data_IF_080981560084
#
_entry.id   IF_080981560084
#
_cell.length_a   1.000
_cell.length_b   1.000
_cell.length_c   1.000
_cell.angle_alpha   90.00
_cell.angle_beta   90.00
_cell.angle_gamma   90.00
#
_symmetry.space_group_name_H-M   'P 1'
#
loop_
_entity.id
_entity.type
_entity.pdbx_description
1 polymer ?
#
# COMPACT_ATOMS: atom_id res chain seq x y z
N UNK A 1 -33.65 6.31 -20.99
CA UNK A 1 -33.73 7.13 -20.59
C UNK A 1 -33.16 6.74 -19.29
N UNK A 2 -32.02 6.64 -18.95
CA UNK A 2 -31.12 6.81 -17.55
C UNK A 2 -29.56 6.71 -17.92
N UNK A 3 -28.97 7.70 -18.57
CA UNK A 3 -27.06 7.40 -18.31
C UNK A 3 -27.25 7.48 -16.91
N UNK A 4 -27.05 7.37 -15.89
CA UNK A 4 -26.53 7.85 -14.60
C UNK A 4 -26.31 6.59 -14.00
N UNK A 5 -24.96 6.25 -13.55
CA UNK A 5 -23.81 5.51 -12.83
C UNK A 5 -23.57 4.10 -12.93
N UNK A 6 -22.53 3.96 -14.76
CA UNK A 6 -21.57 3.44 -14.45
C UNK A 6 -20.45 3.54 -13.72
N UNK A 7 -20.85 3.38 -12.45
CA UNK A 7 -19.53 4.30 -11.54
C UNK A 7 -19.01 2.26 -11.54
N UNK A 8 -17.86 2.32 -11.66
CA UNK A 8 -17.33 0.50 -11.01
C UNK A 8 -17.10 0.59 -9.74
N UNK A 9 -17.61 -0.30 -9.41
CA UNK A 9 -16.95 -1.18 -7.99
C UNK A 9 -15.53 -0.56 -7.28
N UNK A 10 -14.56 -0.67 -8.65
CA UNK A 10 -13.66 -0.03 -8.30
C UNK A 10 -13.28 1.34 -8.28
N UNK A 11 -13.84 2.49 -9.01
CA UNK A 11 -13.93 3.62 -8.62
C UNK A 11 -14.67 3.98 -7.78
N UNK A 12 -15.57 3.60 -7.09
CA UNK A 12 -16.31 3.59 -6.01
C UNK A 12 -15.20 3.63 -4.97
N UNK A 13 -14.75 2.59 -4.81
CA UNK A 13 -13.75 2.11 -3.72
C UNK A 13 -12.81 2.99 -3.47
N UNK A 14 -11.98 3.49 -4.71
CA UNK A 14 -10.83 3.96 -4.73
C UNK A 14 -11.79 5.83 -4.07
N UNK A 15 -12.49 5.85 -4.51
CA UNK A 15 -12.84 7.36 -4.41
C UNK A 15 -13.33 7.88 -2.62
N UNK A 16 -14.09 6.72 -2.34
CA UNK A 16 -14.32 6.40 -0.53
C UNK A 16 -13.09 6.29 0.06
N UNK A 17 -11.79 5.70 -0.28
CA UNK A 17 -10.64 5.61 0.41
C UNK A 17 -9.90 7.15 0.54
N UNK A 18 -10.25 7.49 -0.56
CA UNK A 18 -9.00 9.17 -0.48
C UNK A 18 -9.85 10.07 0.24
N UNK A 19 -11.47 9.83 0.16
CA UNK A 19 -12.12 10.79 1.33
C UNK A 19 -11.90 10.56 2.56
N UNK A 20 -11.72 9.13 2.59
CA UNK A 20 -10.91 8.56 4.46
C UNK A 20 -9.81 9.54 4.88
N UNK A 21 -9.29 9.31 3.83
CA UNK A 21 -7.51 9.82 4.04
C UNK A 21 -7.50 11.26 3.79
N UNK A 22 -8.26 11.90 3.83
CA UNK A 22 -8.26 13.50 3.56
C UNK A 22 -8.66 14.04 4.93
N UNK A 23 -10.18 12.82 5.66
CA UNK A 23 -10.66 12.99 6.93
C UNK A 23 -9.11 13.07 7.99
N UNK A 24 -8.44 11.94 7.90
CA UNK A 24 -7.18 11.98 8.56
C UNK A 24 -6.70 13.06 8.70
N UNK A 25 -6.24 13.57 7.24
CA UNK A 25 -5.22 14.67 7.29
C UNK A 25 -5.70 15.78 7.85
N UNK A 26 -7.44 16.07 7.51
CA UNK A 26 -7.75 17.31 8.49
C UNK A 26 -8.02 17.30 10.25
N UNK A 27 -8.26 15.87 10.62
CA UNK A 27 -8.60 15.14 12.10
C UNK A 27 -6.61 15.92 12.45
N UNK A 28 -5.65 15.14 11.85
CA UNK A 28 -4.52 15.92 12.35
C UNK A 28 -4.00 17.19 12.00
N UNK A 29 -4.36 18.70 11.22
CA UNK A 29 -4.73 19.16 11.55
C UNK A 29 -4.84 19.98 12.35
N UNK A 30 -6.36 19.62 12.45
CA UNK A 30 -7.12 20.02 13.48
C UNK A 30 -5.89 19.88 15.01
N UNK A 31 -5.61 18.63 15.30
CA UNK A 31 -5.35 17.89 16.75
C UNK A 31 -3.98 18.88 16.60
N UNK A 32 -3.17 19.12 15.69
CA UNK A 32 -1.76 19.45 15.73
C UNK A 32 -2.08 21.43 16.41
N UNK A 33 -2.94 22.21 14.99
CA UNK A 33 -3.89 23.67 15.74
C UNK A 33 -3.73 23.78 17.13
N UNK A 34 -4.86 22.74 17.20
CA UNK A 34 -5.31 23.15 19.16
C UNK A 34 -3.97 22.36 19.88
N UNK A 35 -3.07 21.61 19.69
CA UNK A 35 -1.93 21.23 20.21
C UNK A 35 -0.92 22.71 21.08
N UNK A 36 -0.71 23.64 19.48
CA UNK A 36 0.04 24.38 19.27
C UNK A 36 -0.76 25.71 20.09
N UNK A 37 -1.69 25.63 19.70
CA UNK A 37 -2.55 27.74 19.58
C UNK A 37 -3.38 27.15 21.32
N UNK A 38 -3.22 26.62 21.64
CA UNK A 38 -3.95 26.30 22.68
C UNK A 38 -3.34 25.87 24.35
N UNK A 39 -3.55 26.75 25.55
CA UNK A 39 -3.21 26.21 26.73
C UNK A 39 -3.75 24.77 27.23
N UNK A 40 -2.89 24.18 27.56
CA UNK A 40 -3.05 22.49 27.87
C UNK A 40 -4.26 22.74 29.13
N UNK A 41 -5.32 21.96 29.08
CA UNK A 41 -6.44 21.99 29.89
C UNK A 41 -6.86 20.32 30.06
N UNK A 42 -6.81 19.81 30.96
CA UNK A 42 -7.66 18.20 30.73
C UNK A 42 -8.66 18.04 30.11
N UNK A 43 -9.97 19.26 30.06
CA UNK A 43 -10.94 19.02 29.31
C UNK A 43 -10.50 18.34 27.84
N UNK A 44 -9.51 19.50 27.20
CA UNK A 44 -8.97 19.87 25.96
C UNK A 44 -8.30 18.57 25.73
N UNK A 45 -7.07 17.58 26.66
CA UNK A 45 -6.46 16.73 26.66
C UNK A 45 -7.29 15.66 25.76
N UNK A 46 -8.77 15.40 26.90
CA UNK A 46 -9.45 14.43 26.59
C UNK A 46 -10.42 14.79 25.25
N UNK A 47 -10.53 15.16 24.80
CA UNK A 47 -10.98 15.77 23.33
C UNK A 47 -10.14 15.67 22.48
N UNK A 48 -9.17 15.64 22.26
CA UNK A 48 -8.23 15.44 21.47
C UNK A 48 -7.40 14.01 21.31
N UNK A 49 -7.60 13.57 22.49
CA UNK A 49 -7.21 12.14 22.72
C UNK A 49 -8.39 11.51 22.13
N UNK A 50 -9.59 11.82 22.30
CA UNK A 50 -10.99 11.10 21.78
C UNK A 50 -10.94 11.27 20.66
N UNK A 51 -10.44 12.62 19.58
CA UNK A 51 -10.35 12.81 18.21
C UNK A 51 -9.31 11.65 17.75
N UNK A 52 -8.11 11.51 18.42
CA UNK A 52 -7.48 10.67 17.92
C UNK A 52 -7.85 9.27 18.06
N UNK A 53 -8.39 8.78 18.84
CA UNK A 53 -9.15 7.58 19.09
C UNK A 53 -9.91 7.05 17.69
N UNK A 54 -10.94 7.95 17.33
CA UNK A 54 -12.14 7.55 16.34
C UNK A 54 -11.01 7.70 15.44
N UNK A 55 -10.44 8.81 15.32
CA UNK A 55 -9.13 8.12 13.79
C UNK A 55 -8.40 7.12 13.76
N UNK A 56 -7.87 6.69 14.92
CA UNK A 56 -7.36 5.11 14.97
C UNK A 56 -8.41 4.18 14.32
N UNK A 57 -9.87 4.55 14.07
CA UNK A 57 -10.65 3.76 13.44
C UNK A 57 -11.01 3.64 12.25
N UNK A 58 -10.75 4.93 11.72
CA UNK A 58 -10.81 5.38 10.46
C UNK A 58 -9.61 4.85 9.83
N UNK A 59 -8.23 4.49 10.26
CA UNK A 59 -6.98 4.20 10.02
C UNK A 59 -7.37 2.64 9.79
N UNK A 60 -7.71 2.14 10.87
CA UNK A 60 -7.73 0.80 11.06
C UNK A 60 -9.21 0.03 9.60
N UNK A 61 -10.55 0.47 9.86
CA UNK A 61 -11.37 0.32 8.43
C UNK A 61 -10.94 0.57 7.04
N UNK A 62 -9.59 1.70 7.18
CA UNK A 62 -9.41 2.02 5.37
C UNK A 62 -8.63 1.04 5.60
N UNK A 63 -7.58 0.65 6.21
CA UNK A 63 -6.71 -0.45 6.20
C UNK A 63 -7.41 -1.98 5.86
N UNK A 64 -8.48 -2.12 6.45
CA UNK A 64 -9.48 -3.09 6.28
C UNK A 64 -9.67 -3.94 5.18
N UNK A 65 -10.03 -2.23 4.35
CA UNK A 65 -10.95 -2.17 3.18
C UNK A 65 -10.27 -2.63 1.98
N UNK A 66 -8.67 -2.20 2.49
CA UNK A 66 -7.80 -1.58 1.40
C UNK A 66 -7.31 -3.39 1.11
N UNK A 67 -7.06 -4.37 2.44
CA UNK A 67 -6.85 -5.24 2.03
C UNK A 67 -7.71 -6.37 2.04
N UNK A 68 -9.17 -6.31 1.96
CA UNK A 68 -9.71 -6.84 1.54
C UNK A 68 -9.62 -7.08 -0.56
N UNK A 69 -10.10 -5.62 -0.44
CA UNK A 69 -9.65 -4.97 -2.07
C UNK A 69 -8.05 -5.90 -2.99
N UNK A 70 -6.95 -6.20 -1.82
CA UNK A 70 -5.56 -6.28 -2.47
C UNK A 70 -6.36 -7.94 -2.35
N UNK A 71 -7.05 -8.74 -1.53
CA UNK A 71 -7.16 -10.13 -1.87
C UNK A 71 -7.98 -10.61 -3.28
N UNK A 72 -8.86 -9.39 -3.30
CA UNK A 72 -9.56 -9.75 -4.54
C UNK A 72 -9.19 -9.27 -5.96
N UNK A 73 -8.65 -8.51 -6.32
CA UNK A 73 -7.55 -7.69 -7.26
C UNK A 73 -5.87 -7.60 -7.77
N UNK A 74 -5.78 -8.34 -6.50
CA UNK A 74 -4.13 -8.44 -6.83
C UNK A 74 -3.47 -7.45 -6.19
N UNK A 75 -2.15 -6.83 -5.99
CA UNK A 75 -1.21 -6.41 -5.26
C UNK A 75 -0.73 -4.91 -6.44
N UNK A 76 -1.10 -3.98 -6.47
CA UNK A 76 -0.15 -2.75 -7.37
C UNK A 76 0.38 -2.11 -6.45
N UNK A 77 1.34 -0.96 -7.18
CA UNK A 77 2.10 0.02 -6.61
C UNK A 77 0.99 1.18 -5.84
N UNK A 78 0.20 1.24 -6.50
CA UNK A 78 -0.74 2.27 -5.78
C UNK A 78 -1.62 1.98 -4.78
N UNK A 79 -1.83 0.45 -4.45
CA UNK A 79 -2.04 -0.11 -3.54
C UNK A 79 -1.53 -0.33 -2.00
N UNK A 80 0.00 -0.24 -2.48
CA UNK A 80 1.12 -0.51 -1.47
C UNK A 80 1.55 0.76 -0.91
N UNK A 81 1.58 1.95 -1.92
CA UNK A 81 1.32 3.03 -1.62
C UNK A 81 0.87 3.77 -0.53
N UNK A 82 -0.34 3.12 -0.60
CA UNK A 82 -1.86 3.78 0.22
C UNK A 82 -1.75 3.03 1.38
N UNK A 83 -1.45 1.55 1.43
CA UNK A 83 -0.98 1.02 2.67
C UNK A 83 -0.06 1.22 3.37
N UNK A 84 0.88 2.20 3.06
CA UNK A 84 1.89 2.59 3.58
C UNK A 84 2.11 3.79 4.25
N UNK A 85 1.07 4.66 3.18
CA UNK A 85 0.66 5.91 3.86
C UNK A 85 -0.31 6.02 4.68
N UNK A 86 -1.19 5.01 5.01
CA UNK A 86 -1.87 4.61 6.20
C UNK A 86 -1.40 4.25 7.31
N UNK A 87 -0.31 3.81 7.31
CA UNK A 87 1.06 3.51 7.99
C UNK A 87 1.86 4.81 8.64
N UNK A 88 2.12 5.38 7.98
CA UNK A 88 2.40 6.91 8.59
C UNK A 88 2.24 7.51 9.44
N UNK A 89 0.57 7.57 8.59
CA UNK A 89 -0.21 8.60 9.10
C UNK A 89 -1.05 7.70 10.91
N UNK A 90 -0.72 6.43 10.79
CA UNK A 90 -0.84 5.66 12.20
C UNK A 90 0.21 5.94 12.61
N UNK A 91 1.26 6.12 12.51
CA UNK A 91 2.70 6.69 13.46
C UNK A 91 2.83 7.72 14.06
N UNK A 92 2.21 8.93 13.27
CA UNK A 92 1.91 10.17 13.31
C UNK A 92 1.57 10.77 13.97
N UNK A 93 -0.12 9.74 14.50
CA UNK A 93 -1.32 9.98 15.45
C UNK A 93 -0.94 9.04 16.70
N UNK A 94 0.29 8.36 16.97
CA UNK A 94 0.79 7.60 17.83
C UNK A 94 1.87 8.81 18.95
N UNK A 95 2.58 9.47 18.07
CA UNK A 95 3.52 10.67 18.51
C UNK A 95 2.56 11.36 18.87
N UNK A 96 1.57 12.08 18.31
CA UNK A 96 0.31 13.38 18.51
C UNK A 96 0.01 12.77 19.85
N UNK A 97 -0.81 11.56 19.89
CA UNK A 97 -1.05 10.88 21.13
C UNK A 97 -0.61 11.02 22.63
N UNK A 98 0.99 10.79 22.19
CA UNK A 98 2.12 11.06 23.29
C UNK A 98 2.27 12.64 23.39
N UNK A 99 2.08 13.54 22.72
CA UNK A 99 2.17 14.68 22.79
C UNK A 99 1.08 15.22 23.27
N UNK A 100 0.05 15.02 23.61
CA UNK A 100 -1.09 15.51 24.23
C UNK A 100 -0.65 15.49 25.67
N UNK A 101 0.06 14.48 25.77
CA UNK A 101 0.06 13.57 27.70
C UNK A 101 1.19 14.07 28.22
N UNK A 102 2.36 13.94 27.56
CA UNK A 102 3.75 14.89 27.77
C UNK A 102 4.11 15.75 27.32
N UNK A 103 4.13 17.09 28.04
CA UNK A 103 4.48 18.72 27.96
C UNK A 103 5.76 18.44 27.23
N UNK A 104 6.72 18.04 27.36
CA UNK A 104 8.58 18.06 27.25
C UNK A 104 8.19 17.53 25.93
N UNK A 105 7.31 16.56 25.00
CA UNK A 105 7.56 16.33 23.81
C UNK A 105 7.60 17.11 22.50
N UNK A 106 8.40 17.42 21.94
CA UNK A 106 9.13 18.11 20.90
C UNK A 106 7.88 16.99 19.53
N UNK A 107 7.09 17.62 19.65
CA UNK A 107 5.85 16.73 18.43
C UNK A 107 6.58 16.95 17.01
N UNK A 108 6.96 18.10 16.36
CA UNK A 108 7.84 18.73 14.88
C UNK A 108 8.66 17.94 14.37
N UNK A 109 10.08 17.41 15.62
CA UNK A 109 10.89 16.82 15.74
C UNK A 109 10.80 15.39 15.38
N UNK A 110 9.80 14.63 16.48
CA UNK A 110 9.28 13.43 16.31
C UNK A 110 8.55 13.39 14.53
N UNK A 111 7.84 14.02 14.31
CA UNK A 111 7.32 13.69 12.72
C UNK A 111 8.16 14.12 11.78
N UNK A 112 9.03 14.84 12.18
CA UNK A 112 10.16 14.77 10.84
C UNK A 112 10.86 13.29 10.96
N UNK A 113 11.66 12.61 12.18
CA UNK A 113 12.31 11.74 11.96
C UNK A 113 11.35 10.55 11.69
N UNK A 114 10.34 10.70 12.03
CA UNK A 114 9.02 9.16 11.80
C UNK A 114 8.79 9.33 10.06
N UNK A 115 8.61 10.12 9.69
CA UNK A 115 8.45 10.63 8.34
C UNK A 115 9.38 9.96 7.30
N UNK A 116 10.42 10.43 7.67
CA UNK A 116 11.88 10.32 7.07
C UNK A 116 12.43 8.86 7.25
N UNK A 117 12.20 8.09 8.37
CA UNK A 117 12.72 6.76 8.20
C UNK A 117 11.47 5.91 7.58
N UNK A 118 10.32 6.38 7.71
CA UNK A 118 9.42 5.43 7.14
C UNK A 118 9.57 5.44 5.74
N UNK A 119 9.94 6.80 5.24
CA UNK A 119 10.11 7.33 4.06
C UNK A 119 11.41 6.50 3.22
N UNK A 120 12.23 5.98 4.14
CA UNK A 120 13.53 5.17 3.75
C UNK A 120 12.66 3.53 3.35
N UNK A 121 11.90 3.40 4.08
CA UNK A 121 10.90 1.73 3.65
C UNK A 121 10.76 1.39 2.29
N UNK A 122 10.19 1.90 1.52
CA UNK A 122 9.57 2.04 -0.31
C UNK A 122 10.97 2.54 -0.90
N UNK A 123 12.00 3.02 -0.82
CA UNK A 123 12.69 4.14 -1.06
C UNK A 123 13.95 2.49 -1.10
N UNK A 124 14.19 1.98 -0.07
CA UNK A 124 15.41 0.84 -0.72
C UNK A 124 14.32 -0.30 -0.59
N UNK A 125 13.30 -0.56 -0.19
CA UNK A 125 12.78 -2.00 0.16
C UNK A 125 12.10 -3.13 -1.30
N UNK A 126 12.75 -2.14 -2.66
CA UNK A 126 12.40 -2.59 -3.88
C UNK A 126 10.51 -3.40 -3.54
N UNK A 127 9.89 -2.09 -4.16
CA UNK A 127 8.41 -2.16 -4.30
C UNK A 127 7.85 -3.18 -5.02
N UNK A 128 8.59 -3.46 -6.31
CA UNK A 128 7.95 -4.20 -7.29
C UNK A 128 8.39 -5.29 -7.09
N UNK A 129 9.45 -5.60 -6.91
CA UNK A 129 9.87 -7.25 -6.38
C UNK A 129 8.70 -7.95 -5.27
N UNK A 130 8.32 -7.06 -4.03
CA UNK A 130 7.10 -7.68 -3.05
C UNK A 130 5.81 -7.37 -3.93
N UNK A 131 6.16 -6.39 -5.11
CA UNK A 131 4.59 -7.10 -6.26
C UNK A 131 4.47 -8.38 -6.56
N UNK A 132 5.22 -8.44 -7.75
CA UNK A 132 5.71 -9.42 -8.49
C UNK A 132 5.45 -10.66 -7.29
N UNK A 133 6.54 -10.85 -6.57
CA UNK A 133 6.36 -12.09 -5.47
C UNK A 133 5.13 -12.64 -5.27
N UNK A 134 4.18 -11.57 -4.23
CA UNK A 134 2.90 -11.47 -3.89
C UNK A 134 2.09 -11.89 -4.87
N UNK A 135 1.99 -11.42 -6.18
CA UNK A 135 1.11 -11.57 -7.39
C UNK A 135 1.98 -12.95 -7.75
N UNK A 136 2.63 -13.47 -7.81
CA UNK A 136 2.88 -14.86 -8.41
C UNK A 136 2.44 -15.91 -7.19
N UNK A 137 3.19 -15.54 -6.00
CA UNK A 137 2.67 -16.88 -5.22
C UNK A 137 0.89 -16.77 -5.52
N UNK A 138 0.41 -15.90 -5.31
CA UNK A 138 -1.29 -15.83 -4.95
C UNK A 138 -1.46 -17.14 -6.60
N UNK A 139 -1.30 -16.65 -7.48
CA UNK A 139 -1.30 -17.45 -8.56
C UNK A 139 -1.22 -19.01 -8.79
N UNK A 140 0.04 -18.99 -8.31
CA UNK A 140 -0.02 -20.52 -8.08
C UNK A 140 -0.35 -20.73 -7.30
N UNK A 141 -0.86 -20.49 -6.14
CA UNK A 141 -2.02 -20.98 -5.29
C UNK A 141 -3.38 -21.30 -5.76
N UNK A 142 -3.79 -20.36 -6.74
CA UNK A 142 -4.71 -20.19 -7.17
C UNK A 142 -5.19 -21.27 -8.35
N UNK A 143 -4.18 -21.12 -9.27
CA UNK A 143 -4.38 -22.39 -9.90
C UNK A 143 -4.26 -24.59 -9.61
N UNK A 144 -3.62 -23.78 -8.32
CA UNK A 144 -3.07 -25.53 -7.54
C UNK A 144 -5.04 -25.76 -6.93
N UNK A 145 -5.68 -24.86 -6.78
CA UNK A 145 -6.93 -24.65 -5.58
C UNK A 145 -7.99 -25.10 -7.11
N UNK A 146 -7.90 -24.63 -8.34
CA UNK A 146 -8.66 -24.39 -9.33
C UNK A 146 -8.69 -26.44 -10.16
N UNK A 147 -7.52 -26.82 -9.59
CA UNK A 147 -7.21 -28.23 -10.29
C UNK A 147 -7.46 -29.35 -8.88
N UNK A 148 -7.72 -28.88 -8.40
CA UNK A 148 -9.07 -29.54 -7.02
C UNK A 148 -10.44 -29.61 -6.90
N UNK A 149 -10.45 -28.42 -7.94
CA UNK A 149 -12.47 -27.87 -8.25
C UNK A 149 -12.52 -27.32 -9.44
N UNK A 150 -13.19 -29.22 -10.18
CA UNK A 150 -13.80 -29.02 -11.41
C UNK A 150 -15.08 -28.24 -11.69
N UNK A 151 -15.40 -27.60 -10.98
CA UNK A 151 -17.21 -27.29 -11.35
C UNK A 151 -17.68 -25.71 -10.94
N UNK A 152 -16.41 -24.96 -11.27
CA UNK A 152 -16.93 -23.53 -10.99
C UNK A 152 -16.02 -22.85 -12.08
N UNK A 153 -17.13 -22.51 -13.12
CA UNK A 153 -16.68 -21.85 -14.36
C UNK A 153 -16.53 -20.35 -14.00
N UNK A 154 -16.38 -19.44 -12.75
CA UNK A 154 -16.68 -18.30 -12.51
C UNK A 154 -15.01 -17.52 -12.32
N UNK A 155 -14.23 -18.26 -11.96
CA UNK A 155 -12.85 -17.39 -11.62
C UNK A 155 -11.95 -17.83 -12.36
N UNK A 156 -11.56 -17.49 -13.55
CA UNK A 156 -10.68 -17.02 -14.19
C UNK A 156 -10.05 -15.42 -13.72
N UNK A 157 -8.67 -15.66 -13.29
CA UNK A 157 -7.79 -14.42 -12.82
C UNK A 157 -7.75 -13.70 -14.42
N UNK A 158 -7.91 -12.29 -14.02
CA UNK A 158 -8.01 -11.19 -15.12
C UNK A 158 -7.06 -11.32 -15.84
N UNK A 159 -6.98 -11.31 -16.99
CA UNK A 159 -5.76 -10.68 -18.42
C UNK A 159 -5.14 -9.38 -18.06
N UNK A 160 -5.71 -8.74 -17.28
CA UNK A 160 -5.40 -7.27 -16.35
C UNK A 160 -3.94 -7.59 -15.69
N UNK A 161 -3.97 -8.47 -15.01
CA UNK A 161 -3.01 -8.55 -14.15
C UNK A 161 -1.67 -9.09 -14.62
N UNK A 162 -1.53 -9.24 -15.90
CA UNK A 162 -0.41 -9.86 -16.94
C UNK A 162 0.15 -8.68 -17.21
N UNK A 163 -1.03 -7.81 -17.57
CA UNK A 163 -0.56 -6.75 -18.47
C UNK A 163 -0.02 -5.98 -17.41
N UNK A 164 -0.35 -5.71 -16.04
CA UNK A 164 0.70 -4.91 -14.99
C UNK A 164 1.81 -5.32 -14.80
N UNK A 165 1.81 -6.92 -14.50
CA UNK A 165 3.53 -7.81 -14.05
C UNK A 165 4.76 -7.57 -15.37
N UNK A 166 4.05 -6.97 -16.54
CA UNK A 166 5.03 -6.68 -17.54
C UNK A 166 5.16 -5.24 -17.68
N UNK A 167 4.38 -4.03 -16.98
CA UNK A 167 4.89 -2.83 -16.80
C UNK A 167 5.49 -2.44 -15.29
N UNK A 168 5.87 -3.57 -14.71
CA UNK A 168 7.12 -3.45 -13.58
C UNK A 168 8.28 -3.45 -13.95
N UNK A 169 9.04 -2.56 -13.05
CA UNK A 169 10.57 -2.39 -13.24
C UNK A 169 11.55 -3.24 -13.26
N UNK A 170 12.56 -3.58 -13.41
CA UNK A 170 13.89 -4.58 -13.67
C UNK A 170 14.03 -5.25 -12.13
N UNK A 171 14.01 -4.58 -11.43
CA UNK A 171 13.64 -5.09 -9.90
C UNK A 171 12.81 -6.03 -9.86
N UNK A 172 11.63 -6.40 -10.32
CA UNK A 172 11.07 -7.90 -10.57
C UNK A 172 11.82 -8.94 -11.34
N UNK A 173 12.55 -8.73 -11.87
CA UNK A 173 12.77 -9.20 -13.05
C UNK A 173 13.79 -10.93 -12.15
N UNK A 174 14.21 -10.93 -10.65
CA UNK A 174 14.25 -12.09 -10.42
C UNK A 174 12.77 -13.02 -10.26
N UNK A 175 12.13 -12.61 -9.91
CA UNK A 175 11.09 -13.23 -9.72
C UNK A 175 10.05 -13.42 -11.21
N UNK A 176 10.15 -12.64 -11.98
CA UNK A 176 9.59 -12.81 -13.78
C UNK A 176 10.48 -13.96 -14.60
N UNK A 177 11.93 -14.27 -14.16
CA UNK A 177 12.39 -14.68 -14.90
C UNK A 177 11.99 -16.19 -15.21
N UNK A 178 11.96 -16.73 -13.82
CA UNK A 178 11.35 -17.86 -13.83
C UNK A 178 9.76 -18.48 -14.30
N UNK A 179 9.17 -17.69 -14.66
CA UNK A 179 7.67 -17.89 -14.81
C UNK A 179 7.37 -16.60 -16.01
N UNK A 180 7.87 -17.31 -17.36
CA UNK A 180 7.79 -16.72 -18.67
C UNK A 180 6.46 -17.12 -19.52
N UNK A 181 6.02 -18.22 -18.77
CA UNK A 181 4.39 -18.63 -19.09
C UNK A 181 3.37 -17.29 -18.54
N UNK A 182 3.90 -16.10 -17.48
CA UNK A 182 3.36 -15.38 -17.45
C UNK A 182 3.30 -13.90 -17.82
N UNK A 183 4.80 -13.76 -18.35
CA UNK A 183 4.90 -12.38 -18.92
C UNK A 183 4.80 -12.60 -20.14
N UNK A 184 5.74 -13.68 -21.20
CA UNK A 184 5.63 -13.98 -22.59
C UNK A 184 7.14 -13.43 -22.71
N UNK A 185 7.50 -13.25 -24.40
CA UNK A 185 9.08 -12.86 -24.65
C UNK A 185 8.93 -11.09 -24.44
N UNK A 186 7.74 -10.29 -24.44
CA UNK A 186 7.46 -8.80 -25.06
C UNK A 186 8.01 -8.09 -23.75
N UNK A 187 8.95 -8.51 -22.65
CA UNK A 187 9.04 -7.88 -21.77
C UNK A 187 10.84 -7.00 -22.09
N UNK A 188 11.04 -5.88 -22.56
CA UNK A 188 12.36 -5.16 -22.95
C UNK A 188 13.50 -5.26 -22.14
N UNK A 189 13.26 -5.20 -20.59
CA UNK A 189 14.13 -5.28 -20.32
C UNK A 189 14.45 -6.78 -19.32
N UNK A 190 13.98 -7.92 -19.90
CA UNK A 190 14.24 -9.33 -19.72
C UNK A 190 15.47 -9.75 -20.53
N UNK A 191 15.69 -9.42 -21.91
CA UNK A 191 16.68 -9.60 -22.40
C UNK A 191 17.88 -9.30 -21.69
N UNK A 192 17.68 -7.20 -21.68
CA UNK A 192 19.43 -6.81 -20.94
C UNK A 192 19.67 -7.65 -19.48
N UNK A 193 18.15 -8.08 -18.47
CA UNK A 193 18.89 -8.81 -17.28
C UNK A 193 19.48 -10.18 -17.69
N UNK A 194 18.57 -10.87 -18.66
CA UNK A 194 19.35 -11.85 -18.88
C UNK A 194 21.22 -11.92 -19.46
N UNK A 195 20.95 -11.03 -20.54
CA UNK A 195 22.47 -10.67 -20.78
C UNK A 195 23.45 -10.57 -19.69
N UNK A 196 22.81 -9.69 -18.97
CA UNK A 196 23.70 -9.25 -17.81
C UNK A 196 24.33 -10.14 -16.97
N UNK A 197 23.18 -10.65 -16.92
CA UNK A 197 23.64 -12.14 -15.17
C UNK A 197 24.24 -13.28 -16.03
N UNK A 198 23.98 -13.31 -17.56
CA UNK A 198 25.35 -14.45 -18.45
C UNK A 198 26.91 -13.93 -18.21
N UNK A 199 27.06 -12.33 -18.28
CA UNK A 199 28.30 -11.87 -18.52
C UNK A 199 29.00 -12.03 -17.44
N UNK A 200 28.10 -11.99 -15.79
CA UNK A 200 28.73 -11.87 -14.44
C UNK A 200 28.67 -13.59 -14.11
N UNK A 201 28.40 -14.69 -14.56
CA UNK A 201 28.63 -16.02 -14.64
C UNK A 201 29.63 -16.40 -15.64
N UNK A 202 30.10 -15.72 -15.84
CA UNK A 202 30.95 -16.30 -17.41
C UNK A 202 32.35 -15.73 -17.34
N UNK A 203 32.70 -14.85 -16.15
CA UNK A 203 34.18 -14.16 -15.94
C UNK A 203 35.22 -15.32 -15.36
N UNK A 204 35.95 -15.96 -16.20
CA UNK A 204 37.16 -16.50 -15.55
C UNK A 204 37.82 -15.94 -14.32
N UNK A 205 37.42 -16.44 -13.05
CA UNK A 205 38.44 -16.25 -12.10
C UNK A 205 40.15 -16.52 -12.07
#
# INVERSE_FOLDING_TARGET
MCIRDRMTWAQYARQGFFQLLAVCVINLAVVAVCLFGFRKNRALQILLTAVCAMTYVLIASSAWRMYLYIRQYSLTFLRLMVLWALLVMAVIFVGTMIAVWKRDFELPRFWLIAVTFLYLIPAFGRPDYWIASYNVSREANTQESVMYSQDDDDALPTAADYSYLRGLSADAAPVLIGRKDLTGDAVPWMHAYEAVSYTHLTLPT
#
